data_IF_580619607510
#
_entry.id   IF_580619607510
#
_cell.length_a   1.000
_cell.length_b   1.000
_cell.length_c   1.000
_cell.angle_alpha   90.00
_cell.angle_beta   90.00
_cell.angle_gamma   90.00
#
_symmetry.space_group_name_H-M   'P 1'
#
loop_
_entity.id
_entity.type
_entity.pdbx_description
1 polymer ?
#
# COMPACT_ATOMS: atom_id res chain seq x y z
N UNK A 1 -13.27 18.41 10.22
CA UNK A 1 -13.58 16.56 10.15
C UNK A 1 -11.79 16.07 10.94
N UNK A 2 -11.75 15.45 11.56
CA UNK A 2 -11.03 14.51 11.89
C UNK A 2 -10.99 12.82 11.51
N UNK A 3 -10.08 12.22 10.18
CA UNK A 3 -10.54 11.45 9.49
C UNK A 3 -9.20 10.87 9.43
N UNK A 4 -9.38 9.57 9.22
CA UNK A 4 -8.29 8.84 8.88
C UNK A 4 -8.63 7.58 8.09
N UNK A 5 -7.49 7.00 7.54
CA UNK A 5 -7.87 6.18 6.49
C UNK A 5 -6.93 4.99 6.55
N UNK A 6 -7.54 3.31 6.54
CA UNK A 6 -6.31 2.31 6.70
C UNK A 6 -7.39 0.99 5.57
N UNK A 7 -6.69 0.18 5.53
CA UNK A 7 -7.56 -1.23 5.17
C UNK A 7 -6.36 -2.14 5.19
N UNK A 8 -6.52 -3.19 4.54
CA UNK A 8 -6.06 -4.88 4.17
C UNK A 8 -5.98 -5.15 2.99
N UNK A 9 -5.02 -5.43 2.25
CA UNK A 9 -4.77 -6.40 0.91
C UNK A 9 -5.26 -5.24 -0.24
N UNK A 10 -5.71 -5.32 -0.61
CA UNK A 10 -6.63 -3.94 -1.84
C UNK A 10 -6.93 -2.87 -0.82
N UNK A 11 -7.35 -2.91 0.09
CA UNK A 11 -8.35 -2.10 0.70
C UNK A 11 -7.14 -1.25 1.59
N UNK A 12 -5.82 -1.83 1.85
CA UNK A 12 -4.38 -1.45 1.96
C UNK A 12 -3.93 -0.50 1.12
N UNK A 13 -4.18 -1.15 -0.26
CA UNK A 13 -3.79 -0.24 -1.71
C UNK A 13 -4.39 0.88 -1.71
N UNK A 14 -6.09 0.49 -1.41
CA UNK A 14 -6.88 1.89 -1.71
C UNK A 14 -6.53 2.76 -0.25
N UNK A 15 -5.66 2.31 0.73
CA UNK A 15 -5.58 3.45 1.58
C UNK A 15 -4.77 4.43 1.51
N UNK A 16 -3.52 3.18 1.44
CA UNK A 16 -2.35 4.09 0.98
C UNK A 16 -2.75 5.45 -0.40
N UNK A 17 -3.28 5.41 -1.60
CA UNK A 17 -3.43 5.56 -2.79
C UNK A 17 -4.70 6.99 -2.82
N UNK A 18 -5.56 6.46 -1.86
CA UNK A 18 -6.06 7.69 -1.40
C UNK A 18 -5.74 8.72 -0.68
N UNK A 19 -4.87 8.44 0.68
CA UNK A 19 -4.25 9.47 1.10
C UNK A 19 -3.34 10.00 0.53
N UNK A 20 -2.37 9.43 -0.64
CA UNK A 20 -1.51 10.14 -0.90
C UNK A 20 -2.12 11.35 -1.93
N UNK A 21 -2.99 10.85 -2.72
CA UNK A 21 -4.00 11.73 -3.50
C UNK A 21 -4.89 12.94 -2.99
N UNK A 22 -5.40 12.69 -1.32
CA UNK A 22 -5.97 13.63 -0.38
C UNK A 22 -5.00 14.31 0.45
N UNK A 23 -3.88 14.23 1.02
CA UNK A 23 -2.76 14.64 1.88
C UNK A 23 -3.44 15.63 3.45
N UNK A 24 -4.22 16.41 3.06
CA UNK A 24 -4.96 17.38 3.32
C UNK A 24 -6.44 16.81 4.44
N UNK A 25 -7.33 16.01 3.41
CA UNK A 25 -8.23 15.19 3.74
C UNK A 25 -8.04 14.20 5.77
N UNK A 26 -6.75 13.29 5.12
CA UNK A 26 -6.57 11.97 6.26
C UNK A 26 -5.36 12.79 7.11
N UNK A 27 -5.55 12.45 8.79
CA UNK A 27 -4.75 12.59 9.79
C UNK A 27 -3.88 11.76 9.97
N UNK A 28 -4.11 10.39 8.97
CA UNK A 28 -2.93 9.61 9.45
C UNK A 28 -3.64 8.23 7.98
N UNK A 29 -2.55 7.84 7.66
CA UNK A 29 -2.68 6.66 7.15
C UNK A 29 -1.74 5.25 6.93
N UNK A 30 -2.61 4.05 7.62
CA UNK A 30 -1.94 2.87 7.85
C UNK A 30 -2.24 1.49 6.93
N UNK A 31 -1.84 0.65 6.66
CA UNK A 31 -2.06 -0.81 6.07
C UNK A 31 -1.76 -1.85 6.75
N UNK A 32 -2.51 -2.65 6.69
CA UNK A 32 -2.22 -4.09 6.77
C UNK A 32 -1.69 -4.98 5.32
N UNK A 33 -0.38 -5.34 5.16
CA UNK A 33 -0.39 -6.75 4.44
C UNK A 33 -0.90 -5.74 2.60
N UNK A 34 -0.46 -4.84 2.13
CA UNK A 34 -0.66 -3.14 1.28
C UNK A 34 -0.28 -4.18 0.01
N UNK A 35 -0.85 -3.95 -0.91
CA UNK A 35 -0.57 -4.19 -2.22
C UNK A 35 -0.19 -2.65 -2.15
N UNK A 36 0.95 -2.70 -2.78
CA UNK A 36 1.91 -1.68 -2.88
C UNK A 36 2.04 -0.86 -4.53
N UNK A 37 2.40 -1.71 -5.29
CA UNK A 37 2.60 -1.89 -6.69
C UNK A 37 1.68 -2.63 -7.31
N UNK A 38 0.74 -2.21 -7.73
CA UNK A 38 -0.48 -3.11 -8.44
C UNK A 38 -0.08 -3.33 -9.50
N UNK A 39 0.60 -2.59 -10.33
CA UNK A 39 0.89 -2.25 -11.67
C UNK A 39 1.75 -3.43 -12.17
N UNK A 40 2.51 -4.26 -11.36
CA UNK A 40 3.42 -5.36 -11.40
C UNK A 40 3.44 -6.11 -11.06
N UNK A 41 2.05 -6.51 -9.57
CA UNK A 41 1.61 -7.23 -9.45
C UNK A 41 0.97 -8.40 -9.37
N UNK A 42 1.38 -9.82 -9.64
CA UNK A 42 0.90 -11.17 -10.95
C UNK A 42 -0.76 -11.37 -10.88
N UNK A 43 -1.44 -10.78 -9.42
CA UNK A 43 -2.64 -10.59 -9.55
C UNK A 43 -3.39 -9.88 -9.46
N UNK A 44 -2.70 -8.93 -9.66
CA UNK A 44 -3.58 -7.36 -9.81
C UNK A 44 -3.67 -6.42 -11.23
N UNK A 45 -2.08 -6.62 -11.86
CA UNK A 45 -2.16 -6.18 -13.12
C UNK A 45 -3.23 -6.28 -14.19
N UNK A 46 -3.59 -7.81 -14.04
CA UNK A 46 -4.85 -8.15 -14.99
C UNK A 46 -6.62 -6.94 -14.73
N UNK A 47 -6.19 -6.59 -13.61
CA UNK A 47 -7.37 -5.90 -12.96
C UNK A 47 -7.33 -4.60 -14.10
N UNK A 48 -6.26 -4.29 -13.64
CA UNK A 48 -5.32 -3.08 -13.96
C UNK A 48 -6.05 -2.91 -15.33
N UNK A 49 -5.43 -3.86 -15.91
CA UNK A 49 -5.37 -3.36 -18.06
C UNK A 49 -7.17 -3.88 -18.06
N UNK A 50 -7.97 -4.68 -17.39
CA UNK A 50 -9.33 -4.66 -17.93
C UNK A 50 -9.88 -3.25 -17.27
N UNK A 51 -9.89 -2.49 -16.16
CA UNK A 51 -10.65 -1.21 -15.82
C UNK A 51 -9.96 0.14 -16.09
N UNK A 52 -8.94 0.16 -16.44
CA UNK A 52 -7.77 1.29 -17.19
C UNK A 52 -7.34 1.04 -18.96
N UNK A 53 -7.51 0.49 -18.70
CA UNK A 53 -6.94 -0.28 -20.56
C UNK A 53 -5.33 -1.06 -20.44
N UNK A 54 -5.31 -1.00 -21.53
CA UNK A 54 -3.96 -0.96 -21.66
C UNK A 54 -2.95 -0.21 -21.68
N UNK A 55 -2.86 1.14 -21.96
CA UNK A 55 -2.02 2.08 -21.39
C UNK A 55 -1.77 2.12 -19.97
N UNK A 56 -0.62 1.37 -19.48
CA UNK A 56 0.49 1.78 -18.22
C UNK A 56 0.71 2.76 -17.52
N UNK A 57 0.43 4.01 -18.29
CA UNK A 57 0.71 5.41 -18.40
C UNK A 57 -0.59 5.49 -17.17
N UNK A 58 -1.68 5.31 -17.51
CA UNK A 58 -2.78 5.89 -16.69
C UNK A 58 -3.04 5.00 -15.65
N UNK A 59 -2.11 3.82 -14.90
CA UNK A 59 -2.26 2.72 -14.17
C UNK A 59 -0.92 3.62 -13.14
N UNK A 60 -1.08 4.78 -13.23
CA UNK A 60 -0.04 5.31 -12.06
C UNK A 60 -0.65 6.23 -11.33
N UNK A 61 -1.52 6.67 -11.68
CA UNK A 61 -3.09 7.61 -10.95
C UNK A 61 -3.15 6.42 -9.54
N UNK A 62 -2.87 5.29 -9.93
CA UNK A 62 -3.83 4.26 -8.75
C UNK A 62 -2.43 3.06 -8.60
N UNK A 63 -1.03 3.70 -8.13
CA UNK A 63 -0.28 3.00 -7.96
C UNK A 63 0.52 3.63 -7.00
N UNK A 64 0.47 3.15 -5.74
CA UNK A 64 1.10 3.81 -4.52
C UNK A 64 2.78 4.23 -4.73
N UNK A 65 3.70 3.11 -5.38
CA UNK A 65 4.94 3.34 -5.32
C UNK A 65 4.98 4.72 -6.67
N UNK A 66 4.47 4.41 -7.40
CA UNK A 66 4.24 5.11 -8.42
C UNK A 66 3.57 6.72 -8.25
N UNK A 67 3.15 7.13 -7.38
CA UNK A 67 2.53 8.05 -6.95
C UNK A 67 3.56 8.94 -6.22
N UNK A 68 4.04 8.00 -5.63
CA UNK A 68 5.35 8.80 -4.66
C UNK A 68 6.83 9.44 -5.76
N UNK A 69 6.73 8.33 -6.67
CA UNK A 69 7.85 8.56 -7.74
C UNK A 69 6.88 9.64 -8.39
N UNK A 70 5.73 10.23 -8.55
CA UNK A 70 5.29 11.18 -9.07
C UNK A 70 4.91 12.61 -8.30
N UNK A 71 5.64 12.60 -7.21
CA UNK A 71 5.90 13.79 -6.70
C UNK A 71 4.60 13.72 -5.27
N UNK A 72 3.68 12.56 -5.22
CA UNK A 72 2.69 13.25 -4.05
C UNK A 72 3.56 12.10 -2.44
N UNK A 73 2.88 13.25 -1.77
CA UNK A 73 3.85 12.77 -0.23
C UNK A 73 2.28 12.92 0.84
N UNK A 74 2.50 12.04 1.84
CA UNK A 74 1.85 12.21 3.12
C UNK A 74 2.56 12.22 3.87
N UNK A 75 2.58 12.62 5.25
CA UNK A 75 3.61 12.83 6.50
C UNK A 75 3.68 11.88 6.83
N UNK A 76 3.22 10.56 7.27
CA UNK A 76 3.80 9.80 7.77
C UNK A 76 2.30 8.36 7.66
N UNK A 77 3.40 7.10 7.23
CA UNK A 77 2.64 5.79 6.47
C UNK A 77 2.87 4.71 7.64
N UNK A 78 1.91 3.75 8.22
CA UNK A 78 2.47 3.02 8.73
C UNK A 78 2.13 1.27 8.12
N UNK A 79 3.03 0.63 8.00
CA UNK A 79 2.49 -1.23 7.21
C UNK A 79 3.07 -1.92 8.06
N UNK A 80 1.67 -2.57 8.41
CA UNK A 80 2.24 -4.54 9.28
C UNK A 80 2.07 -5.18 7.97
N UNK A 81 3.19 -6.16 8.19
CA UNK A 81 3.19 -7.28 7.10
C UNK A 81 3.59 -8.49 7.74
N UNK A 82 2.69 -9.72 7.63
CA UNK A 82 3.08 -10.96 8.24
C UNK A 82 4.04 -11.42 7.12
N UNK A 83 5.11 -11.91 7.60
CA UNK A 83 6.24 -12.53 6.98
C UNK A 83 6.27 -13.98 6.44
N UNK A 84 4.91 -14.71 7.24
CA UNK A 84 4.65 -16.10 6.46
C UNK A 84 3.68 -15.60 5.51
N UNK A 85 3.15 -14.85 5.51
CA UNK A 85 2.11 -14.41 3.86
C UNK A 85 2.33 -14.73 2.99
N UNK A 86 1.22 -15.89 2.29
CA UNK A 86 1.54 -16.38 1.01
C UNK A 86 1.53 -15.49 -0.02
N UNK A 87 1.44 -14.30 0.59
CA UNK A 87 0.89 -13.36 -0.89
C UNK A 87 2.30 -12.52 -1.10
N UNK A 88 3.14 -12.50 -0.07
CA UNK A 88 3.91 -11.51 -0.04
C UNK A 88 5.08 -11.17 -1.10
N UNK A 89 5.64 -12.37 -1.75
CA UNK A 89 6.92 -12.27 -2.69
C UNK A 89 6.12 -11.82 -3.95
N UNK A 90 5.24 -11.85 -4.41
CA UNK A 90 4.29 -11.64 -5.66
C UNK A 90 3.32 -10.59 -5.92
N UNK A 91 2.31 -10.42 -4.87
CA UNK A 91 1.62 -9.99 -4.71
C UNK A 91 1.59 -8.11 -3.56
N UNK A 92 1.95 -8.74 -2.72
CA UNK A 92 2.45 -7.45 -1.88
C UNK A 92 4.15 -6.62 -1.80
N UNK A 93 4.81 -7.57 -1.68
CA UNK A 93 6.07 -6.63 -2.02
C UNK A 93 6.26 -5.28 -1.53
N UNK A 94 5.83 -5.32 0.00
CA UNK A 94 6.31 -4.13 0.55
C UNK A 94 7.80 -3.16 1.23
N UNK A 95 8.64 -3.89 0.43
CA UNK A 95 10.15 -3.24 -0.03
C UNK A 95 10.04 -2.16 -0.94
N UNK A 96 9.27 -2.63 -1.69
CA UNK A 96 9.00 -1.45 -3.14
C UNK A 96 8.36 -0.45 -3.02
N UNK A 97 7.91 -0.10 -1.73
CA UNK A 97 7.04 1.16 -1.03
C UNK A 97 8.44 1.25 -0.15
N UNK A 98 9.04 0.68 0.66
CA UNK A 98 10.02 0.65 1.79
C UNK A 98 11.30 1.58 0.68
N UNK A 99 11.72 1.39 -0.86
CA UNK A 99 12.25 2.19 -1.24
C UNK A 99 11.91 3.48 -1.77
N UNK A 100 10.25 3.39 -2.52
CA UNK A 100 9.87 4.69 -2.87
C UNK A 100 9.72 5.72 -1.94
N UNK A 101 9.40 5.25 -0.96
CA UNK A 101 8.93 6.51 0.52
C UNK A 101 10.87 6.76 1.03
N UNK A 102 11.80 6.14 0.94
CA UNK A 102 13.03 6.60 1.67
C UNK A 102 13.49 7.46 0.06
N UNK A 103 13.61 7.26 -1.11
CA UNK A 103 13.79 8.39 -1.97
C UNK A 103 12.76 9.60 -2.11
N UNK A 104 11.75 9.78 -1.35
CA UNK A 104 10.95 10.70 -1.80
C UNK A 104 11.00 11.63 0.07
N UNK A 105 11.62 10.95 0.80
CA UNK A 105 12.01 11.39 1.90
C UNK A 105 10.24 11.33 2.70
N UNK A 106 9.63 10.43 2.56
CA UNK A 106 8.16 9.89 3.36
C UNK A 106 8.66 9.04 4.88
N UNK A 107 8.22 9.92 5.71
CA UNK A 107 8.19 8.61 7.07
C UNK A 107 7.38 7.34 6.42
N UNK A 108 8.14 6.20 6.45
CA UNK A 108 7.56 4.77 6.59
C UNK A 108 8.01 4.27 7.76
N UNK A 109 6.87 3.90 8.81
CA UNK A 109 7.07 2.53 9.52
C UNK A 109 6.72 1.56 8.89
N UNK A 110 7.53 0.54 8.92
CA UNK A 110 7.53 -0.70 7.84
C UNK A 110 7.57 -1.78 9.15
N UNK A 111 6.64 -2.63 9.77
CA UNK A 111 7.11 -3.31 10.58
C UNK A 111 6.60 -4.89 10.05
N UNK A 112 7.85 -5.61 9.83
CA UNK A 112 7.68 -7.16 9.33
C UNK A 112 7.39 -8.21 10.57
N UNK A 113 5.90 -8.72 11.24
CA UNK A 113 5.85 -9.34 12.02
C UNK A 113 6.19 -11.34 11.31
N UNK A 114 6.74 -11.15 12.37
CA UNK A 114 7.43 -12.90 12.10
C UNK A 114 5.93 -14.04 12.71
N UNK A 115 5.64 -14.66 11.46
CA UNK A 115 4.91 -15.70 11.60
C UNK A 115 3.52 -15.60 11.33
N UNK A 116 3.41 -14.20 11.02
CA UNK A 116 2.21 -13.74 10.71
C UNK A 116 1.33 -14.20 8.95
N UNK A 117 0.23 -14.41 9.06
CA UNK A 117 0.10 -14.80 7.77
C UNK A 117 -0.87 -13.32 7.36
N UNK A 118 -1.53 -13.64 5.96
CA UNK A 118 -2.75 -12.97 5.54
C UNK A 118 -3.94 -12.68 6.12
N UNK A 119 -4.05 -13.58 7.78
CA UNK A 119 -5.51 -13.59 7.54
C UNK A 119 -6.07 -12.85 8.58
N UNK A 120 -7.40 -12.47 8.64
CA UNK A 120 -7.84 -12.17 9.83
C UNK A 120 -6.82 -12.24 11.14
N UNK A 121 -6.74 -13.17 11.34
CA UNK A 121 -5.96 -13.45 13.05
C UNK A 121 -4.77 -12.47 12.84
N UNK A 122 -4.15 -12.52 12.12
CA UNK A 122 -3.21 -11.60 11.50
C UNK A 122 -3.31 -10.05 12.24
N UNK A 123 -4.64 -9.86 11.48
CA UNK A 123 -4.41 -8.26 11.77
C UNK A 123 -5.26 -8.31 13.04
N UNK A 124 -6.38 -8.74 13.71
CA UNK A 124 -6.90 -8.15 14.89
C UNK A 124 -6.07 -8.48 16.09
N UNK A 125 -4.97 -8.73 15.72
CA UNK A 125 -3.76 -8.95 16.67
C UNK A 125 -2.98 -7.95 17.12
N UNK A 126 -3.10 -6.64 15.87
CA UNK A 126 -2.08 -5.69 15.96
C UNK A 126 -3.35 -4.46 15.84
N UNK A 127 -4.50 -4.30 16.05
CA UNK A 127 -5.59 -3.57 16.15
C UNK A 127 -6.14 -3.37 17.08
N UNK A 128 -5.43 -2.33 17.97
CA UNK A 128 -6.12 -1.37 18.73
C UNK A 128 -6.67 -0.40 18.84
#
# INVERSE_FOLDING_TARGET
>A
SRQAIFGHSMGGHGALTIALKNPERYRSCSAFAPIVQPSTAGWSRPAFEKYLGTDEKSWRAYDATLLIEDGKRFPEILVDQGTADGFLQDGLRPWLLGEACKKAGIDLTLRMQEGYDHSYNFISTFMD
#
